data_IF_338052031759
#
_entry.id   IF_338052031759
#
_cell.length_a   1.000
_cell.length_b   1.000
_cell.length_c   1.000
_cell.angle_alpha   90.00
_cell.angle_beta   90.00
_cell.angle_gamma   90.00
#
_symmetry.space_group_name_H-M   'P 1'
#
loop_
_entity.id
_entity.type
_entity.pdbx_description
1 polymer ?
#
# COMPACT_ATOMS: atom_id res chain seq x y z
N UNK A 1 -15.20 -29.03 43.97
CA UNK A 1 -14.37 -30.27 43.77
C UNK A 1 -14.51 -30.82 42.05
N UNK A 2 -13.25 -30.96 42.12
CA UNK A 2 -12.72 -31.41 40.72
C UNK A 2 -11.95 -33.12 40.24
N UNK A 3 -12.18 -33.36 39.08
CA UNK A 3 -12.55 -33.82 38.20
C UNK A 3 -13.89 -34.80 38.02
N UNK A 4 -13.52 -35.57 37.19
CA UNK A 4 -12.50 -35.99 36.27
C UNK A 4 -13.39 -36.45 34.72
N UNK A 5 -13.29 -36.50 34.18
CA UNK A 5 -12.98 -37.10 32.19
C UNK A 5 -11.91 -36.46 31.23
N UNK A 6 -11.05 -37.16 31.34
CA UNK A 6 -9.92 -37.32 30.91
C UNK A 6 -10.28 -38.64 29.28
N UNK A 7 -10.17 -38.03 28.03
CA UNK A 7 -9.65 -38.21 26.83
C UNK A 7 -9.22 -37.43 26.16
N UNK A 8 -8.18 -36.99 26.08
CA UNK A 8 -7.05 -37.32 25.11
C UNK A 8 -7.22 -36.69 23.72
N UNK A 9 -6.10 -36.10 23.46
CA UNK A 9 -5.42 -35.99 21.78
C UNK A 9 -5.74 -35.19 21.01
N UNK A 10 -5.43 -34.02 21.08
CA UNK A 10 -5.08 -32.97 19.88
C UNK A 10 -5.22 -33.55 18.71
N UNK A 11 -6.70 -32.78 18.01
CA UNK A 11 -6.22 -31.87 16.57
C UNK A 11 -5.98 -30.67 16.56
N UNK A 12 -5.49 -31.02 15.67
CA UNK A 12 -4.42 -29.56 15.37
C UNK A 12 -5.07 -28.54 14.86
N UNK A 13 -5.56 -27.48 15.47
CA UNK A 13 -6.30 -26.41 15.39
C UNK A 13 -4.71 -25.67 13.97
N UNK A 14 -5.27 -25.82 12.99
CA UNK A 14 -4.92 -24.81 11.87
C UNK A 14 -5.07 -23.36 12.05
N UNK A 15 -4.34 -22.84 12.65
CA UNK A 15 -4.96 -20.94 12.74
C UNK A 15 -4.38 -20.38 11.71
N UNK A 16 -5.76 -20.60 10.21
CA UNK A 16 -5.81 -19.75 9.59
C UNK A 16 -6.26 -18.62 9.20
N UNK A 17 -4.98 -18.02 9.43
CA UNK A 17 -4.32 -16.42 9.47
C UNK A 17 -5.23 -16.08 7.70
N UNK A 18 -6.36 -16.27 7.57
CA UNK A 18 -6.62 -15.85 6.13
C UNK A 18 -6.38 -14.02 6.40
N UNK A 19 -5.36 -13.71 5.30
CA UNK A 19 -5.21 -11.78 4.91
C UNK A 19 -6.29 -11.70 3.55
N UNK A 20 -7.53 -11.24 4.80
CA UNK A 20 -8.38 -10.39 3.60
C UNK A 20 -7.83 -9.67 2.74
N UNK A 21 -7.48 -9.51 1.86
CA UNK A 21 -7.14 -8.77 1.24
C UNK A 21 -8.37 -7.94 0.91
N UNK A 22 -8.56 -6.83 1.51
CA UNK A 22 -9.48 -6.24 1.75
C UNK A 22 -10.03 -5.60 0.51
N UNK A 23 -11.44 -6.70 0.05
CA UNK A 23 -12.42 -6.37 -1.08
C UNK A 23 -13.10 -4.68 -0.82
N UNK A 24 -12.69 -3.94 -0.22
CA UNK A 24 -12.87 -2.52 -0.62
C UNK A 24 -12.15 -2.01 -1.21
N UNK A 25 -12.57 -1.69 -2.56
CA UNK A 25 -11.42 -0.72 -3.67
C UNK A 25 -11.09 0.49 -3.45
N UNK A 26 -10.14 0.63 -3.32
CA UNK A 26 -9.24 1.65 -2.45
C UNK A 26 -9.51 3.06 -2.75
N UNK A 27 -10.26 3.31 -4.50
CA UNK A 27 -10.96 4.34 -4.70
C UNK A 27 -12.55 4.15 -5.31
N UNK A 28 -13.60 4.64 -4.72
CA UNK A 28 -14.62 4.67 -4.99
C UNK A 28 -15.01 5.30 -6.46
N UNK A 29 -16.15 4.44 -6.83
CA UNK A 29 -16.83 4.67 -8.49
C UNK A 29 -17.36 6.17 -8.01
N UNK A 30 -17.30 7.26 -9.21
CA UNK A 30 -17.82 8.26 -9.33
C UNK A 30 -17.10 9.32 -8.46
N UNK A 31 -16.12 8.79 -7.79
CA UNK A 31 -15.33 9.85 -7.06
C UNK A 31 -13.98 10.28 -7.92
N UNK A 32 -13.50 11.37 -7.44
CA UNK A 32 -12.52 12.16 -7.95
C UNK A 32 -11.51 12.56 -7.53
N UNK A 33 -9.44 12.08 -7.59
CA UNK A 33 -9.12 11.54 -6.77
C UNK A 33 -8.15 12.72 -7.08
N UNK A 34 -7.45 13.83 -6.04
CA UNK A 34 -6.34 14.53 -6.31
C UNK A 34 -5.21 14.93 -5.59
N UNK A 35 -3.70 14.48 -6.61
CA UNK A 35 -3.21 13.97 -5.67
C UNK A 35 -1.32 15.09 -6.03
N UNK A 36 -0.95 16.16 -4.91
CA UNK A 36 0.48 16.74 -5.39
C UNK A 36 1.36 15.36 -5.26
N UNK A 37 1.86 15.12 -6.29
CA UNK A 37 2.92 14.24 -6.43
C UNK A 37 4.40 15.38 -6.35
N UNK A 38 5.41 15.22 -5.64
CA UNK A 38 6.62 15.83 -5.71
C UNK A 38 7.75 14.75 -5.98
N UNK A 39 8.76 14.92 -7.22
CA UNK A 39 9.66 13.78 -7.12
C UNK A 39 11.00 14.34 -7.15
N UNK A 40 12.08 14.02 -6.16
CA UNK A 40 13.55 14.43 -6.64
C UNK A 40 14.36 13.58 -6.88
N UNK A 41 15.34 14.02 -7.98
CA UNK A 41 16.82 13.21 -7.84
C UNK A 41 18.18 13.69 -7.50
N UNK A 42 19.29 13.23 -7.16
CA UNK A 42 20.06 13.85 -6.75
C UNK A 42 21.26 13.11 -7.00
N UNK A 43 22.31 13.75 -7.32
CA UNK A 43 23.22 13.04 -7.72
C UNK A 43 24.53 14.32 -6.84
N UNK A 44 25.47 13.72 -6.66
CA UNK A 44 26.64 14.38 -5.62
C UNK A 44 28.14 13.93 -6.50
N UNK A 45 29.36 14.97 -6.31
CA UNK A 45 30.53 14.68 -6.54
C UNK A 45 31.33 14.77 -5.13
N UNK A 46 31.20 14.04 -4.28
CA UNK A 46 30.81 14.09 -2.80
C UNK A 46 32.76 13.87 -2.47
N UNK A 47 33.19 13.02 -3.60
CA UNK A 47 34.76 12.77 -2.87
C UNK A 47 35.64 13.68 -4.15
N UNK A 48 35.45 14.53 -4.21
CA UNK A 48 36.38 15.40 -5.34
C UNK A 48 35.70 16.97 -4.58
N UNK A 49 34.40 17.31 -4.16
CA UNK A 49 34.27 18.60 -3.79
C UNK A 49 32.47 18.39 -3.17
N UNK A 50 32.02 19.46 -2.85
CA UNK A 50 30.91 19.50 -2.25
C UNK A 50 29.97 19.91 -3.14
N UNK A 51 29.89 19.43 -4.42
CA UNK A 51 28.74 19.61 -5.52
C UNK A 51 27.68 18.92 -5.34
N UNK A 52 26.65 19.63 -5.52
CA UNK A 52 25.45 18.43 -5.73
C UNK A 52 24.31 19.48 -6.84
N UNK A 53 23.87 18.07 -7.74
CA UNK A 53 23.17 18.86 -8.79
C UNK A 53 21.71 17.68 -8.84
N UNK A 54 20.61 17.93 -9.23
CA UNK A 54 19.37 17.28 -9.35
C UNK A 54 18.42 17.72 -9.88
N UNK A 55 17.41 16.86 -10.09
CA UNK A 55 15.82 17.62 -10.61
C UNK A 55 14.60 17.40 -9.79
N UNK A 56 14.46 18.22 -9.71
CA UNK A 56 12.70 18.73 -8.52
C UNK A 56 11.21 18.78 -9.56
N UNK A 57 10.89 17.29 -9.44
CA UNK A 57 9.56 17.35 -10.71
C UNK A 57 8.16 18.00 -9.78
N UNK A 58 7.34 17.90 -9.58
CA UNK A 58 6.23 18.73 -8.72
C UNK A 58 5.68 18.54 -10.32
N UNK A 59 4.04 17.68 -9.41
CA UNK A 59 3.45 17.39 -10.67
C UNK A 59 1.60 17.09 -9.76
N UNK A 60 0.30 17.98 -10.50
CA UNK A 60 -0.77 17.58 -9.90
C UNK A 60 -1.22 16.34 -10.91
N UNK A 61 -2.20 14.95 -10.40
CA UNK A 61 -2.03 14.19 -10.49
C UNK A 61 -3.58 14.13 -10.12
N UNK A 62 -4.65 13.82 -11.10
CA UNK A 62 -5.97 13.63 -10.91
C UNK A 62 -6.75 11.66 -11.74
N UNK A 63 -7.06 10.86 -10.35
CA UNK A 63 -7.33 9.98 -10.64
C UNK A 63 -8.93 10.03 -10.74
N UNK A 64 -9.92 9.21 -11.48
CA UNK A 64 -11.55 9.40 -11.74
C UNK A 64 -11.59 7.64 -12.09
N UNK A 65 -12.42 6.97 -11.54
CA UNK A 65 -12.57 5.27 -11.20
C UNK A 65 -13.48 5.50 -12.51
N UNK A 66 -13.24 4.87 -13.76
CA UNK A 66 -14.83 4.64 -14.81
C UNK A 66 -15.40 3.67 -14.53
N UNK A 67 -14.78 2.63 -13.80
CA UNK A 67 -15.87 1.02 -13.85
C UNK A 67 -14.72 0.88 -12.38
N UNK A 68 -15.34 -0.41 -11.73
CA UNK A 68 -14.42 -1.05 -10.89
C UNK A 68 -13.19 -1.46 -11.23
N UNK A 69 -12.57 -1.63 -12.57
CA UNK A 69 -11.56 -2.39 -12.46
C UNK A 69 -10.79 -1.22 -13.97
N UNK A 70 -11.19 -0.12 -14.04
CA UNK A 70 -10.70 0.99 -14.76
C UNK A 70 -10.59 2.58 -14.37
N UNK A 71 -9.33 2.25 -13.99
CA UNK A 71 -8.83 4.21 -13.61
C UNK A 71 -8.30 4.93 -14.90
N UNK A 72 -8.74 6.28 -14.95
CA UNK A 72 -8.06 6.93 -16.05
C UNK A 72 -7.69 8.21 -14.76
N UNK A 73 -6.02 8.21 -15.13
CA UNK A 73 -5.20 9.18 -14.67
C UNK A 73 -5.10 10.76 -16.01
N UNK A 74 -5.23 11.70 -15.65
CA UNK A 74 -5.09 13.22 -15.85
C UNK A 74 -4.00 13.65 -15.07
#
# INVERSE_FOLDING_TARGET
MKPPHVFQTAERRLLNVGVTASDNPAWKINKEYKYSVTGRTLTALHQVSNQYAGILIKASLSLRLKSPNSLIAK
#
